data_IF_890688476253
#
_entry.id   IF_890688476253
#
_cell.length_a   1.000
_cell.length_b   1.000
_cell.length_c   1.000
_cell.angle_alpha   90.00
_cell.angle_beta   90.00
_cell.angle_gamma   90.00
#
_symmetry.space_group_name_H-M   'P 1'
#
loop_
_entity.id
_entity.type
_entity.pdbx_description
1 polymer ?
#
# COMPACT_ATOMS: atom_id res chain seq x y z
N UNK A 1 -18.96 -9.07 -17.40
CA UNK A 1 -17.42 -8.56 -16.72
C UNK A 1 -16.80 -7.24 -16.78
N UNK A 2 -17.42 -6.61 -15.48
CA UNK A 2 -16.54 -5.30 -15.49
C UNK A 2 -15.38 -5.22 -15.57
N UNK A 3 -15.21 -3.95 -16.53
CA UNK A 3 -13.55 -4.12 -16.69
C UNK A 3 -12.42 -3.88 -15.13
N UNK A 4 -13.14 -3.13 -14.41
CA UNK A 4 -12.75 -3.55 -12.46
C UNK A 4 -12.59 -4.94 -12.33
N UNK A 5 -13.38 -5.97 -12.44
CA UNK A 5 -13.32 -7.10 -11.91
C UNK A 5 -12.46 -7.86 -12.90
N UNK A 6 -11.64 -7.96 -13.67
CA UNK A 6 -10.38 -8.52 -14.40
C UNK A 6 -9.19 -7.60 -14.03
N UNK A 7 -9.69 -6.28 -13.97
CA UNK A 7 -8.19 -5.81 -13.12
C UNK A 7 -7.85 -6.54 -11.91
N UNK A 8 -8.94 -6.26 -11.23
CA UNK A 8 -8.73 -7.20 -9.74
C UNK A 8 -8.22 -8.31 -10.28
N UNK A 9 -9.05 -9.53 -10.98
CA UNK A 9 -8.00 -10.81 -10.84
C UNK A 9 -6.96 -11.04 -11.62
N UNK A 10 -6.35 -9.81 -12.63
CA UNK A 10 -4.92 -9.65 -12.58
C UNK A 10 -4.31 -9.74 -11.67
N UNK A 11 -4.76 -8.55 -10.79
CA UNK A 11 -3.30 -8.54 -9.31
C UNK A 11 -3.50 -9.65 -8.92
N UNK A 12 -4.44 -10.13 -8.56
CA UNK A 12 -4.86 -10.97 -7.64
C UNK A 12 -3.69 -12.35 -7.99
N UNK A 13 -3.89 -13.01 -9.57
CA UNK A 13 -3.17 -13.54 -9.77
C UNK A 13 -1.82 -13.44 -9.86
N UNK A 14 -1.33 -12.44 -10.44
CA UNK A 14 -0.17 -11.74 -10.13
C UNK A 14 0.48 -10.66 -9.22
N UNK A 15 0.35 -10.84 -7.66
CA UNK A 15 0.73 -9.23 -7.07
C UNK A 15 2.12 -8.56 -7.21
N UNK A 16 3.20 -9.69 -7.59
CA UNK A 16 4.44 -9.06 -8.40
C UNK A 16 4.83 -8.21 -9.60
N UNK A 17 4.01 -8.48 -10.55
CA UNK A 17 4.07 -7.80 -11.71
C UNK A 17 2.46 -7.02 -12.15
N UNK A 18 3.00 -6.10 -11.46
CA UNK A 18 1.74 -5.12 -11.02
C UNK A 18 2.36 -3.80 -11.75
N UNK A 19 1.91 -2.97 -12.58
CA UNK A 19 2.03 -1.40 -12.58
C UNK A 19 1.50 -0.76 -11.54
N UNK A 20 2.14 0.21 -10.98
CA UNK A 20 2.44 0.91 -9.60
C UNK A 20 0.54 2.05 -10.29
N UNK A 21 0.28 2.51 -11.19
CA UNK A 21 -0.76 2.92 -11.74
C UNK A 21 -2.42 1.96 -11.64
N UNK A 22 -1.97 0.84 -12.51
CA UNK A 22 -3.06 0.46 -12.23
C UNK A 22 -3.12 -0.29 -10.54
N UNK A 23 -2.16 -0.37 -9.66
CA UNK A 23 -2.61 -0.91 -7.89
C UNK A 23 -3.21 0.27 -7.61
N UNK A 24 -2.83 1.69 -8.30
CA UNK A 24 -2.82 3.14 -7.54
C UNK A 24 -4.34 3.55 -7.42
N UNK A 25 -4.71 3.44 -8.83
CA UNK A 25 -6.32 3.29 -9.35
C UNK A 25 -7.44 2.54 -8.52
N UNK A 26 -7.19 1.10 -8.64
CA UNK A 26 -7.95 0.29 -7.76
C UNK A 26 -7.80 0.41 -6.13
N UNK A 27 -6.50 0.93 -5.62
CA UNK A 27 -6.60 1.24 -4.18
C UNK A 27 -7.74 2.40 -3.98
N UNK A 28 -7.64 3.52 -4.88
CA UNK A 28 -8.24 4.99 -4.66
C UNK A 28 -9.68 4.47 -4.66
N UNK A 29 -10.29 4.11 -6.10
CA UNK A 29 -11.23 3.57 -6.17
C UNK A 29 -12.28 2.42 -5.15
N UNK A 30 -11.59 1.78 -4.42
CA UNK A 30 -11.73 0.97 -3.00
C UNK A 30 -11.64 1.98 -1.70
N UNK A 31 -11.44 3.13 -1.94
CA UNK A 31 -11.49 4.12 -0.75
C UNK A 31 -9.56 4.48 -0.22
N UNK A 32 -8.81 3.14 -0.37
CA UNK A 32 -7.39 3.64 0.48
C UNK A 32 -7.34 4.91 0.12
N UNK A 33 -7.07 5.82 1.38
CA UNK A 33 -5.42 6.79 0.96
C UNK A 33 -4.14 6.59 1.13
N UNK A 34 -3.62 7.14 0.58
CA UNK A 34 -2.05 6.98 0.10
C UNK A 34 -1.17 8.16 1.18
N UNK A 35 -0.41 7.30 2.06
CA UNK A 35 0.38 8.54 2.45
C UNK A 35 1.67 8.22 1.97
N UNK A 36 2.65 9.39 1.30
CA UNK A 36 4.04 9.08 0.71
C UNK A 36 4.75 9.49 1.61
N UNK A 37 5.89 8.98 2.76
CA UNK A 37 6.25 8.90 3.88
C UNK A 37 7.77 9.95 3.14
N UNK A 38 7.84 11.33 2.88
CA UNK A 38 8.70 12.61 2.55
C UNK A 38 8.90 12.93 1.61
N UNK A 39 9.98 13.33 1.10
CA UNK A 39 10.35 13.83 -0.57
C UNK A 39 11.47 13.18 -0.02
N UNK A 40 11.51 11.81 -1.31
CA UNK A 40 12.55 10.89 -1.51
C UNK A 40 12.28 9.54 -1.27
N UNK A 41 11.28 9.02 -0.86
CA UNK A 41 11.03 7.33 -0.45
C UNK A 41 10.70 7.30 -1.82
N UNK A 42 10.71 5.93 -2.42
CA UNK A 42 9.91 5.59 -3.43
C UNK A 42 8.51 4.81 -2.59
N UNK A 43 8.57 4.88 -1.00
CA UNK A 43 7.45 3.49 -0.35
C UNK A 43 6.32 4.35 -0.35
N UNK A 44 5.47 3.76 -0.77
CA UNK A 44 4.18 4.76 -1.02
C UNK A 44 3.11 3.40 0.27
N UNK A 45 2.57 4.01 1.18
CA UNK A 45 1.36 3.69 2.31
C UNK A 45 0.95 3.92 2.61
N UNK A 46 -0.10 2.62 2.05
CA UNK A 46 -1.86 2.78 1.76
C UNK A 46 -2.58 2.16 2.83
N UNK A 47 -3.33 2.86 3.30
CA UNK A 47 -4.18 2.85 4.39
C UNK A 47 -5.84 2.94 4.27
N UNK A 48 -6.83 2.27 5.05
CA UNK A 48 -8.32 2.64 4.76
C UNK A 48 -8.40 2.95 5.62
N UNK A 49 -9.26 3.87 5.91
CA UNK A 49 -10.07 5.19 7.51
C UNK A 49 -10.88 3.75 8.14
N UNK A 50 -11.64 3.16 7.01
CA UNK A 50 -12.59 1.83 8.20
C UNK A 50 -12.06 0.57 8.12
N UNK A 51 -10.80 0.40 7.63
CA UNK A 51 -10.14 -0.62 8.05
C UNK A 51 -9.30 -0.36 9.29
N UNK A 52 -9.48 -0.38 10.50
CA UNK A 52 -8.97 0.09 11.56
C UNK A 52 -7.65 -0.66 12.12
N UNK A 53 -7.05 -0.80 11.48
CA UNK A 53 -6.23 -1.75 11.58
C UNK A 53 -4.56 -2.01 10.61
N UNK A 54 -4.08 -0.60 11.51
CA UNK A 54 -2.80 -0.25 11.43
C UNK A 54 -1.56 -1.58 11.56
N UNK A 55 -1.51 -2.14 10.54
CA UNK A 55 -0.52 -2.97 10.49
C UNK A 55 1.04 -2.28 10.68
N UNK A 56 1.57 -1.67 11.67
CA UNK A 56 2.71 -1.06 12.16
C UNK A 56 3.91 -2.37 11.97
N UNK A 57 4.70 -2.60 10.69
CA UNK A 57 5.98 -3.32 11.16
C UNK A 57 7.35 -2.41 11.98
N UNK A 58 7.63 -2.53 12.89
CA UNK A 58 8.74 -1.79 14.00
C UNK A 58 10.13 -3.29 13.04
N UNK A 59 10.78 -2.04 12.62
CA UNK A 59 12.49 -2.49 12.51
C UNK A 59 12.94 -2.82 13.91
N UNK A 60 13.30 -4.12 13.79
CA UNK A 60 14.32 -4.62 15.36
C UNK A 60 15.55 -4.01 14.54
N UNK A 61 16.05 -3.61 15.74
CA UNK A 61 17.98 -2.83 16.09
C UNK A 61 17.78 -1.01 15.98
N UNK A 62 17.47 -0.53 17.39
CA UNK A 62 18.24 0.72 17.80
C UNK A 62 18.75 0.59 18.66
N UNK A 63 19.73 0.00 19.41
CA UNK A 63 20.50 0.09 21.17
C UNK A 63 20.28 2.07 21.43
N UNK A 64 19.39 1.24 22.63
CA UNK A 64 19.46 2.79 23.27
C UNK A 64 20.75 2.62 24.13
N UNK A 65 21.59 3.58 23.68
CA UNK A 65 22.48 4.16 25.21
C UNK A 65 22.22 5.90 25.32
N UNK A 66 21.03 5.39 26.77
CA UNK A 66 20.86 6.83 26.94
C UNK A 66 21.52 6.98 28.23
N UNK A 67 22.54 8.55 27.87
CA UNK A 67 23.45 9.07 29.04
C UNK A 67 22.61 10.32 29.53
#
# INVERSE_FOLDING_TARGET
MTSFSKLYAKIVRNPKDVDFEELDKILKQYGFKCRQPGKGSSHYIYYHPKLLTLYQFQKPGLSRRFM
#
